data_IF_378935003696
#
_entry.id   IF_378935003696
#
_cell.length_a   1.000
_cell.length_b   1.000
_cell.length_c   1.000
_cell.angle_alpha   90.00
_cell.angle_beta   90.00
_cell.angle_gamma   90.00
#
_symmetry.space_group_name_H-M   'P 1'
#
loop_
_entity.id
_entity.type
_entity.pdbx_description
1 polymer ?
#
# COMPACT_ATOMS: atom_id res chain seq x y z
N UNK A 1 30.03 1.61 -12.31
CA UNK A 1 30.21 0.33 -11.93
C UNK A 1 30.57 0.20 -10.44
N UNK A 2 29.08 0.05 -9.77
CA UNK A 2 29.12 -0.52 -8.40
C UNK A 2 29.16 -2.01 -8.34
N UNK A 3 30.41 -2.48 -7.03
CA UNK A 3 29.87 -4.05 -7.14
C UNK A 3 28.98 -4.41 -6.36
N UNK A 4 27.94 -5.18 -6.59
CA UNK A 4 27.05 -6.23 -5.58
C UNK A 4 27.19 -6.61 -4.83
N UNK A 5 26.69 -6.71 -3.60
CA UNK A 5 26.80 -7.46 -2.67
C UNK A 5 27.12 -9.02 -2.84
N UNK A 6 28.06 -10.00 -2.22
CA UNK A 6 28.16 -11.15 -2.57
C UNK A 6 27.12 -12.01 -1.76
N UNK A 7 26.87 -11.16 -0.43
CA UNK A 7 26.02 -11.48 0.42
C UNK A 7 24.47 -11.16 0.81
N UNK A 8 23.81 -11.72 0.04
CA UNK A 8 21.96 -11.34 0.19
C UNK A 8 21.36 -11.54 1.35
N UNK A 9 21.94 -10.41 2.34
CA UNK A 9 21.33 -9.87 3.56
C UNK A 9 19.96 -8.59 2.28
N UNK A 10 18.61 -9.46 2.27
CA UNK A 10 18.07 -8.40 2.04
C UNK A 10 17.09 -8.56 3.54
N UNK A 11 16.03 -7.41 3.46
CA UNK A 11 14.90 -6.59 4.20
C UNK A 11 14.29 -8.23 5.32
N UNK A 12 14.81 -8.56 6.35
CA UNK A 12 14.33 -9.44 7.10
C UNK A 12 13.15 -9.02 8.20
N UNK A 13 12.10 -8.91 7.80
CA UNK A 13 10.67 -8.56 8.28
C UNK A 13 11.02 -9.17 9.83
N UNK A 14 11.50 -8.67 11.25
CA UNK A 14 11.56 -8.64 12.55
C UNK A 14 10.43 -8.73 13.51
N UNK A 15 10.41 -10.36 14.15
CA UNK A 15 9.10 -10.69 14.31
C UNK A 15 8.40 -9.79 15.80
N UNK A 16 7.19 -10.19 15.28
CA UNK A 16 6.01 -10.60 16.95
C UNK A 16 6.15 -11.96 16.76
N UNK A 17 7.23 -12.04 18.12
CA UNK A 17 7.62 -13.33 18.73
C UNK A 17 6.33 -14.41 19.18
N UNK A 18 5.16 -15.14 18.88
CA UNK A 18 4.53 -15.96 19.55
C UNK A 18 5.09 -17.19 19.12
N UNK A 19 5.15 -17.87 20.09
CA UNK A 19 5.63 -19.21 20.60
C UNK A 19 5.47 -20.42 19.50
N UNK A 20 5.76 -20.84 18.77
CA UNK A 20 5.72 -21.81 17.03
C UNK A 20 5.29 -23.35 18.00
N UNK A 21 4.07 -23.96 18.57
CA UNK A 21 2.97 -24.72 18.65
C UNK A 21 3.23 -25.13 17.16
N UNK A 22 3.45 -26.45 16.96
CA UNK A 22 3.56 -26.64 15.54
C UNK A 22 2.16 -27.37 15.34
N UNK A 23 1.01 -26.75 15.85
CA UNK A 23 -0.17 -27.51 15.34
C UNK A 23 -1.50 -26.06 14.91
N UNK A 24 -1.57 -25.80 13.04
CA UNK A 24 -2.58 -25.35 12.59
C UNK A 24 -3.92 -25.11 13.75
N UNK A 25 -4.52 -23.77 14.34
CA UNK A 25 -5.92 -23.72 14.81
C UNK A 25 -6.66 -23.61 13.81
N UNK A 26 -7.94 -24.79 14.15
CA UNK A 26 -9.27 -23.90 13.12
C UNK A 26 -9.61 -22.88 12.92
N UNK A 27 -9.63 -22.04 12.20
CA UNK A 27 -9.98 -20.88 12.04
C UNK A 27 -8.45 -19.74 12.32
N UNK A 28 -7.89 -19.82 10.97
CA UNK A 28 -6.64 -18.89 10.83
C UNK A 28 -6.86 -17.54 11.42
N UNK A 29 -6.56 -17.27 12.13
CA UNK A 29 -6.87 -15.29 12.42
C UNK A 29 -5.51 -14.82 11.12
N UNK A 30 -6.06 -13.85 10.89
CA UNK A 30 -4.90 -12.67 9.71
C UNK A 30 -3.80 -12.84 10.42
N UNK A 31 -3.33 -12.75 11.65
CA UNK A 31 -1.98 -12.37 11.45
C UNK A 31 -1.42 -13.28 10.92
N UNK A 32 -1.24 -14.87 10.76
CA UNK A 32 -0.75 -16.04 10.21
C UNK A 32 -0.82 -15.63 8.74
N UNK A 33 -1.48 -15.19 8.25
CA UNK A 33 -1.71 -14.76 6.48
C UNK A 33 -0.23 -14.16 6.53
N UNK A 34 -0.31 -12.59 7.42
CA UNK A 34 0.35 -11.35 7.43
C UNK A 34 1.63 -11.85 7.47
N UNK A 35 2.18 -12.63 9.19
CA UNK A 35 3.49 -13.18 8.76
C UNK A 35 4.27 -14.26 7.60
N UNK A 36 3.52 -15.08 7.22
CA UNK A 36 4.06 -15.46 5.93
C UNK A 36 3.38 -14.90 4.55
N UNK A 37 3.20 -14.08 4.65
CA UNK A 37 3.39 -12.83 3.46
C UNK A 37 4.55 -11.82 4.10
N UNK A 38 4.53 -11.71 4.89
CA UNK A 38 6.24 -10.85 5.73
C UNK A 38 7.24 -11.43 5.39
N UNK A 39 7.15 -12.89 5.32
CA UNK A 39 8.42 -13.59 5.08
C UNK A 39 8.49 -13.91 3.63
N UNK A 40 8.02 -14.23 3.01
CA UNK A 40 8.47 -14.34 1.46
C UNK A 40 9.47 -13.83 0.85
N UNK A 41 10.31 -14.55 0.36
CA UNK A 41 11.28 -14.18 -0.85
C UNK A 41 11.09 -14.09 -2.02
N UNK A 42 11.68 -12.91 -2.40
CA UNK A 42 11.10 -12.56 -3.81
C UNK A 42 11.49 -13.39 -5.29
N UNK A 43 11.49 -14.60 -4.84
CA UNK A 43 11.87 -15.59 -5.37
C UNK A 43 10.81 -16.48 -5.32
N UNK A 44 9.55 -16.50 -3.91
CA UNK A 44 8.89 -17.71 -3.85
C UNK A 44 7.62 -16.68 -3.91
N UNK A 45 7.29 -15.23 -4.04
CA UNK A 45 6.48 -14.00 -4.43
C UNK A 45 6.21 -14.38 -6.30
N UNK A 46 5.53 -14.75 -6.58
CA UNK A 46 5.20 -14.82 -8.31
C UNK A 46 4.16 -13.26 -8.15
N UNK A 47 4.81 -11.88 -8.85
CA UNK A 47 3.54 -11.21 -9.46
C UNK A 47 2.85 -11.53 -10.53
N UNK A 48 1.55 -12.19 -10.59
CA UNK A 48 0.56 -12.49 -10.98
C UNK A 48 -0.07 -11.94 -11.12
N UNK A 49 -0.83 -11.18 -12.44
CA UNK A 49 -2.16 -10.67 -12.42
C UNK A 49 -3.00 -11.30 -12.45
N UNK A 50 -4.22 -10.60 -12.09
CA UNK A 50 -5.57 -11.09 -11.96
C UNK A 50 -5.63 -11.88 -13.27
N UNK A 51 -6.37 -13.24 -13.16
CA UNK A 51 -7.23 -14.21 -14.48
C UNK A 51 -8.62 -13.16 -14.71
N UNK A 52 -9.28 -13.44 -15.83
CA UNK A 52 -10.58 -13.52 -16.36
C UNK A 52 -10.79 -13.98 -15.72
N UNK A 53 -11.23 -15.40 -15.13
CA UNK A 53 -11.76 -16.19 -13.85
C UNK A 53 -11.66 -15.85 -13.19
N UNK A 54 -10.62 -14.90 -12.42
CA UNK A 54 -10.61 -14.16 -11.07
C UNK A 54 -11.79 -13.00 -10.98
N UNK A 55 -11.07 -12.66 -11.96
CA UNK A 55 -12.24 -11.01 -12.14
C UNK A 55 -13.44 -11.30 -12.04
N UNK A 56 -13.95 -12.41 -13.00
CA UNK A 56 -15.71 -12.58 -13.07
C UNK A 56 -16.39 -13.36 -12.06
N UNK A 57 -15.61 -13.71 -11.47
CA UNK A 57 -15.46 -14.07 -10.16
C UNK A 57 -15.92 -13.47 -8.66
N UNK A 58 -15.80 -11.99 -8.72
CA UNK A 58 -16.04 -11.59 -8.28
C UNK A 58 -17.39 -10.70 -8.07
N UNK A 59 -17.94 -10.51 -6.59
CA UNK A 59 -19.60 -10.15 -6.59
C UNK A 59 -20.00 -9.01 -7.55
N UNK A 60 -20.97 -8.51 -7.95
CA UNK A 60 -21.66 -7.69 -8.95
C UNK A 60 -21.04 -6.98 -8.32
N UNK A 61 -20.94 -5.81 -6.76
CA UNK A 61 -21.05 -5.04 -5.75
C UNK A 61 -19.05 -4.45 -6.17
N UNK A 62 -18.26 -5.61 -6.06
CA UNK A 62 -16.95 -5.53 -6.49
C UNK A 62 -16.14 -4.63 -8.05
N UNK A 63 -17.49 -5.48 -9.10
CA UNK A 63 -17.10 -5.27 -10.73
C UNK A 63 -17.87 -3.44 -11.00
N UNK A 64 -18.73 -3.24 -9.84
CA UNK A 64 -19.18 -2.11 -10.31
C UNK A 64 -18.36 -0.79 -9.96
N UNK A 65 -16.93 -0.60 -10.11
CA UNK A 65 -16.22 0.03 -10.23
C UNK A 65 -15.25 -0.38 -11.29
N UNK A 66 -15.25 -1.31 -11.76
CA UNK A 66 -14.24 -2.07 -12.79
C UNK A 66 -13.48 -1.07 -13.68
N UNK A 67 -14.70 0.20 -14.08
CA UNK A 67 -13.66 1.09 -14.91
C UNK A 67 -12.66 1.85 -14.72
N UNK A 68 -13.11 2.45 -13.11
CA UNK A 68 -12.06 2.90 -12.31
C UNK A 68 -10.83 2.61 -11.52
N UNK A 69 -10.64 0.95 -11.69
CA UNK A 69 -9.87 0.25 -11.17
C UNK A 69 -8.00 0.07 -11.28
N UNK A 70 -8.10 0.98 -12.48
CA UNK A 70 -6.48 1.47 -13.10
C UNK A 70 -6.74 2.88 -12.73
N UNK A 71 -7.24 3.86 -12.30
CA UNK A 71 -7.68 4.89 -12.49
C UNK A 71 -6.63 5.52 -10.96
N UNK A 72 -6.45 6.89 -11.11
CA UNK A 72 -5.34 7.73 -9.62
C UNK A 72 -6.63 8.79 -9.68
N UNK A 73 -7.36 8.55 -8.66
CA UNK A 73 -7.90 9.86 -8.02
C UNK A 73 -8.21 9.75 -6.67
N UNK A 74 -8.97 10.72 -6.01
CA UNK A 74 -9.73 11.18 -4.64
C UNK A 74 -10.49 10.25 -4.45
N UNK A 75 -10.62 9.17 -3.78
CA UNK A 75 -11.66 8.42 -2.87
C UNK A 75 -12.26 9.40 -2.04
N UNK A 76 -13.76 9.86 -1.63
CA UNK A 76 -14.27 10.79 -1.40
C UNK A 76 -15.28 10.40 -0.64
N UNK A 77 -15.31 10.18 0.76
CA UNK A 77 -16.28 9.88 1.76
C UNK A 77 -16.61 10.38 2.55
N UNK A 78 -17.43 11.12 2.60
CA UNK A 78 -17.50 12.71 3.61
C UNK A 78 -16.45 13.36 4.47
N UNK A 79 -15.57 13.39 5.41
CA UNK A 79 -14.71 14.09 5.71
C UNK A 79 -13.26 13.43 5.51
N UNK A 80 -13.67 12.09 5.21
CA UNK A 80 -12.39 11.18 4.68
C UNK A 80 -11.99 11.37 3.25
N UNK A 81 -10.99 11.58 2.43
CA UNK A 81 -10.11 11.51 1.57
C UNK A 81 -8.94 10.59 1.53
N UNK A 82 -9.21 9.78 0.52
CA UNK A 82 -8.06 8.74 0.34
C UNK A 82 -7.45 8.27 -0.96
N UNK A 83 -6.03 8.18 -1.09
CA UNK A 83 -6.31 8.50 -2.68
C UNK A 83 -5.95 6.84 -2.97
N UNK A 84 -6.13 6.61 -4.45
CA UNK A 84 -6.39 5.69 -4.82
C UNK A 84 -5.06 5.39 -5.77
N UNK A 85 -3.77 5.13 -5.81
CA UNK A 85 -3.03 4.94 -6.86
C UNK A 85 -3.00 3.97 -7.54
N UNK A 86 -3.64 3.16 -8.52
CA UNK A 86 -3.63 2.81 -9.11
C UNK A 86 -2.33 2.05 -9.88
N UNK A 87 -1.17 3.70 -10.21
CA UNK A 87 -0.33 2.95 -11.12
C UNK A 87 0.84 2.78 -9.49
N UNK A 88 0.51 2.27 -8.94
CA UNK A 88 1.64 1.35 -7.71
C UNK A 88 1.35 0.01 -7.51
N UNK A 89 0.22 -1.00 -8.46
CA UNK A 89 -0.31 -1.65 -8.60
C UNK A 89 -0.58 -2.49 -10.33
N UNK A 90 0.33 -1.93 -11.29
CA UNK A 90 0.08 -2.07 -12.35
C UNK A 90 0.26 -3.66 -12.60
N UNK A 91 0.83 -4.10 -12.19
CA UNK A 91 1.49 -6.09 -12.31
C UNK A 91 0.14 -6.82 -12.30
N UNK A 92 -0.76 -6.06 -11.00
CA UNK A 92 -2.27 -7.12 -10.90
C UNK A 92 -3.28 -7.14 -11.80
N UNK A 93 -3.13 -5.92 -12.97
CA UNK A 93 -4.02 -6.11 -14.24
C UNK A 93 -2.95 -6.41 -15.40
N UNK A 94 -1.68 -6.86 -15.16
CA UNK A 94 -1.08 -7.57 -16.68
C UNK A 94 0.45 -6.47 -17.03
N UNK A 95 -0.08 -5.36 -16.78
CA UNK A 95 0.94 -4.33 -17.19
C UNK A 95 2.30 -4.03 -16.71
N UNK A 96 2.82 -3.17 -17.36
CA UNK A 96 4.34 -2.90 -16.74
C UNK A 96 4.23 -1.99 -15.78
N UNK A 97 5.21 -2.45 -14.47
CA UNK A 97 4.92 -1.71 -13.41
C UNK A 97 6.52 -0.41 -13.75
N UNK A 98 5.91 0.80 -13.68
CA UNK A 98 6.75 1.56 -14.00
C UNK A 98 7.22 2.38 -12.52
N UNK A 99 7.87 2.79 -12.60
CA UNK A 99 7.89 4.26 -11.09
C UNK A 99 6.69 4.81 -11.29
N UNK A 100 5.79 4.60 -9.57
CA UNK A 100 4.74 5.82 -9.84
C UNK A 100 5.02 6.81 -9.69
N UNK A 101 4.12 7.79 -10.18
CA UNK A 101 4.13 9.33 -10.28
C UNK A 101 4.45 9.83 -8.67
N UNK A 102 5.33 10.55 -7.98
CA UNK A 102 4.63 11.17 -6.51
C UNK A 102 3.05 11.40 -6.31
N UNK A 103 3.03 11.40 -5.36
CA UNK A 103 1.38 11.61 -4.76
C UNK A 103 1.91 12.10 -3.27
N UNK A 104 1.05 13.04 -3.28
CA UNK A 104 1.07 13.60 -1.60
C UNK A 104 -0.51 13.08 -1.34
N UNK A 105 -0.68 12.14 -0.39
CA UNK A 105 -1.86 11.31 0.30
C UNK A 105 -2.24 12.39 1.23
N UNK A 106 -1.66 12.92 1.80
CA UNK A 106 -2.23 13.86 3.15
C UNK A 106 -1.76 15.55 3.12
N UNK A 107 -2.76 16.25 1.48
CA UNK A 107 -2.03 17.50 1.50
C UNK A 107 -3.04 18.53 2.13
N UNK A 108 -2.08 19.23 3.03
CA UNK A 108 -2.58 19.86 3.71
C UNK A 108 -3.18 19.72 5.22
N UNK A 109 -3.01 18.36 5.71
CA UNK A 109 -2.99 17.50 6.71
C UNK A 109 -4.39 17.36 6.62
N UNK A 110 -5.38 16.54 5.43
CA UNK A 110 -6.63 16.13 4.92
C UNK A 110 -6.98 14.84 6.16
N UNK A 111 -5.86 14.01 6.50
CA UNK A 111 -5.73 12.85 7.49
C UNK A 111 -6.08 13.37 9.06
N UNK A 112 -5.60 14.50 9.06
CA UNK A 112 -5.91 15.35 10.66
C UNK A 112 -7.63 15.78 10.97
N UNK A 113 -8.01 15.95 9.56
CA UNK A 113 -9.67 16.19 9.77
C UNK A 113 -10.33 15.34 10.88
N UNK A 114 -10.64 15.30 11.71
CA UNK A 114 -11.70 14.79 12.65
C UNK A 114 -12.83 15.00 12.36
N UNK A 115 -13.93 14.79 13.05
CA UNK A 115 -15.36 14.83 13.54
C UNK A 115 -15.86 15.94 14.74
N UNK A 116 -14.68 15.54 15.20
CA UNK A 116 -14.76 16.50 16.80
C UNK A 116 -14.82 17.77 16.50
N UNK A 117 -14.05 18.43 15.80
CA UNK A 117 -13.75 19.97 15.58
C UNK A 117 -14.90 20.68 15.08
N UNK A 118 -15.62 19.96 13.96
CA UNK A 118 -16.24 20.57 12.78
C UNK A 118 -17.49 20.64 12.59
N UNK A 119 -18.87 20.86 13.70
CA UNK A 119 -20.14 20.95 13.37
C UNK A 119 -20.67 21.66 12.57
N UNK A 120 -21.59 21.03 12.02
CA UNK A 120 -22.27 21.98 10.55
C UNK A 120 -21.07 22.18 9.29
N UNK A 121 -19.87 21.59 9.38
CA UNK A 121 -19.26 22.37 8.26
C UNK A 121 -19.58 20.99 7.01
N UNK A 122 -19.82 21.97 5.86
CA UNK A 122 -20.06 21.85 4.31
C UNK A 122 -19.16 20.85 4.28
N UNK A 123 -19.22 19.85 4.02
CA UNK A 123 -18.15 19.08 3.58
C UNK A 123 -18.31 19.08 1.88
N UNK A 124 -19.08 19.16 1.18
CA UNK A 124 -18.99 19.17 0.35
C UNK A 124 -18.44 20.56 -0.81
N UNK A 125 -18.56 21.83 0.13
CA UNK A 125 -18.39 22.78 -0.52
C UNK A 125 -16.56 22.72 0.19
N UNK A 126 -16.05 21.89 1.16
CA UNK A 126 -14.61 21.87 2.02
C UNK A 126 -14.24 21.08 1.12
N UNK A 127 -14.16 19.66 0.19
CA UNK A 127 -13.59 19.25 -0.28
C UNK A 127 -14.30 19.41 -1.81
N UNK A 128 -14.57 20.34 -2.06
CA UNK A 128 -14.85 20.79 -3.17
C UNK A 128 -13.95 21.01 -4.56
N UNK A 129 -12.78 20.78 -4.37
CA UNK A 129 -11.67 20.54 -5.21
C UNK A 129 -11.74 19.22 -5.26
N UNK A 130 -11.44 18.34 -4.42
CA UNK A 130 -11.31 17.01 -4.45
C UNK A 130 -12.48 16.22 -4.89
N UNK A 131 -13.65 16.92 -5.26
CA UNK A 131 -14.84 16.25 -5.74
C UNK A 131 -15.24 16.46 -6.88
N UNK A 132 -14.14 17.89 -7.63
CA UNK A 132 -13.87 18.04 -8.89
C UNK A 132 -13.28 16.94 -9.74
N UNK A 133 -12.11 16.69 -8.94
CA UNK A 133 -10.93 15.75 -9.30
C UNK A 133 -11.54 14.62 -9.54
N UNK A 134 -12.56 14.05 -8.42
CA UNK A 134 -13.42 13.07 -8.58
C UNK A 134 -14.32 12.68 -9.94
N UNK A 135 -15.01 13.69 -10.29
CA UNK A 135 -15.89 13.73 -11.03
C UNK A 135 -14.80 14.02 -12.28
N UNK A 136 -13.70 14.18 -12.57
CA UNK A 136 -12.99 13.83 -14.15
C UNK A 136 -12.47 12.44 -13.94
N UNK A 137 -12.70 11.28 -13.11
CA UNK A 137 -12.01 10.53 -12.84
C UNK A 137 -12.00 9.92 -14.25
N UNK A 138 -12.65 9.44 -15.24
CA UNK A 138 -13.17 9.23 -16.05
C UNK A 138 -11.89 9.53 -17.23
N UNK A 139 -11.11 10.42 -17.05
CA UNK A 139 -9.47 11.14 -17.55
C UNK A 139 -8.31 10.66 -16.67
N UNK A 140 -8.83 9.83 -15.92
CA UNK A 140 -7.49 9.56 -14.86
C UNK A 140 -6.98 8.06 -14.69
N UNK A 141 -7.46 7.41 -15.75
CA UNK A 141 -6.91 5.98 -16.29
C UNK A 141 -5.30 6.12 -16.28
N UNK A 142 -4.71 4.67 -15.47
CA UNK A 142 -2.91 4.66 -15.88
C UNK A 142 -3.44 3.72 -16.83
N UNK A 143 -2.95 4.11 -17.68
CA UNK A 143 -2.32 3.36 -19.22
C UNK A 143 -1.14 2.66 -19.16
N UNK A 144 -0.62 1.90 -19.47
CA UNK A 144 0.72 0.79 -19.55
C UNK A 144 0.65 -0.16 -20.38
N UNK A 145 2.14 -0.41 -20.68
CA UNK A 145 2.34 -1.28 -22.03
C UNK A 145 1.96 -3.13 -20.85
N UNK A 146 1.75 -4.15 -21.83
CA UNK A 146 1.61 -5.29 -21.20
C UNK A 146 2.79 -5.88 -21.16
N UNK A 147 3.16 -6.61 -20.12
CA UNK A 147 3.86 -6.95 -18.94
C UNK A 147 4.27 -8.29 -19.86
N UNK A 148 5.68 -8.49 -20.19
CA UNK A 148 5.99 -10.01 -20.95
C UNK A 148 6.99 -10.70 -19.36
N UNK A 149 7.43 -10.26 -18.79
CA UNK A 149 7.99 -10.63 -17.40
C UNK A 149 7.16 -10.44 -16.31
N UNK A 150 6.96 -11.53 -15.45
CA UNK A 150 6.84 -10.96 -13.99
C UNK A 150 7.50 -10.48 -13.47
N UNK A 151 8.54 -10.20 -13.36
CA UNK A 151 10.01 -9.61 -12.75
C UNK A 151 9.64 -8.38 -13.01
N UNK A 152 9.61 -7.06 -11.96
CA UNK A 152 9.79 -5.37 -11.81
C UNK A 152 10.62 -5.40 -12.13
N UNK A 153 11.01 -4.08 -12.79
CA UNK A 153 12.26 -3.38 -13.03
C UNK A 153 13.17 -3.09 -11.80
N UNK A 154 14.34 -2.99 -11.95
CA UNK A 154 15.75 -2.61 -10.57
C UNK A 154 15.06 -1.35 -10.23
N UNK A 155 14.55 -0.21 -10.90
CA UNK A 155 13.78 1.36 -10.79
C UNK A 155 12.81 1.33 -9.70
N UNK A 156 12.46 0.28 -10.07
CA UNK A 156 10.49 -0.02 -9.47
C UNK A 156 11.30 -0.69 -8.09
N UNK A 157 11.93 -1.68 -8.31
CA UNK A 157 12.25 -2.28 -6.47
C UNK A 157 12.94 -1.52 -5.80
N UNK A 158 13.74 -0.67 -6.40
CA UNK A 158 14.88 1.09 -5.58
C UNK A 158 13.51 1.84 -4.82
N UNK A 159 12.81 2.40 -5.84
CA UNK A 159 11.37 3.02 -5.30
C UNK A 159 10.44 2.36 -4.60
N UNK A 160 10.01 1.14 -4.44
CA UNK A 160 9.35 0.17 -3.70
C UNK A 160 10.83 0.21 -2.13
N UNK A 161 11.77 0.13 -2.12
CA UNK A 161 12.15 -0.56 -1.04
C UNK A 161 12.22 1.49 0.03
N UNK A 162 12.23 2.20 -1.00
CA UNK A 162 12.33 3.52 -0.21
C UNK A 162 10.98 4.20 0.31
N UNK A 163 9.83 3.56 -0.38
CA UNK A 163 8.71 4.27 0.07
C UNK A 163 7.58 3.07 0.63
N UNK A 164 7.77 1.89 0.66
CA UNK A 164 6.96 1.29 1.56
C UNK A 164 7.46 1.28 3.15
N UNK A 165 6.77 1.04 3.87
CA UNK A 165 6.96 0.87 4.91
C UNK A 165 7.30 -1.17 5.23
N UNK A 166 8.44 -1.66 4.97
CA UNK A 166 8.75 -3.12 5.48
C UNK A 166 8.00 -3.70 6.62
N UNK A 167 7.28 -3.08 7.44
CA UNK A 167 7.13 -3.32 8.88
C UNK A 167 6.02 -2.20 9.28
N UNK A 168 4.91 -3.17 9.47
CA UNK A 168 3.70 -2.61 10.29
C UNK A 168 4.07 -2.93 12.11
N UNK A 169 4.52 -1.97 12.49
CA UNK A 169 4.68 -1.87 13.90
C UNK A 169 3.59 -1.23 14.31
N UNK A 170 3.00 -1.47 15.76
CA UNK A 170 2.27 -0.63 16.57
C UNK A 170 2.58 0.47 17.18
N UNK A 171 2.09 1.48 16.91
CA UNK A 171 1.91 2.93 16.95
C UNK A 171 2.45 3.22 18.00
N UNK A 172 2.13 2.33 19.00
CA UNK A 172 2.45 2.51 20.95
C UNK A 172 3.83 2.29 20.99
N UNK A 173 4.67 1.45 20.37
CA UNK A 173 6.22 1.26 20.53
C UNK A 173 7.75 2.54 20.08
N UNK A 174 6.79 3.03 19.29
CA UNK A 174 7.51 4.28 18.93
C UNK A 174 8.04 5.11 19.65
N UNK A 175 7.40 5.65 21.02
CA UNK A 175 7.51 6.48 22.28
C UNK A 175 8.08 5.54 23.26
N UNK A 176 8.79 4.44 22.80
CA UNK A 176 9.17 3.98 24.14
C UNK A 176 10.94 3.88 23.49
N UNK A 177 11.32 3.90 22.44
CA UNK A 177 12.69 3.45 21.81
C UNK A 177 13.69 5.30 22.23
N UNK A 178 12.80 5.85 22.00
CA UNK A 178 13.33 7.56 21.71
C UNK A 178 13.36 8.06 23.36
N UNK A 179 12.36 7.54 24.25
CA UNK A 179 13.06 7.56 25.49
C UNK A 179 14.36 6.96 26.31
N UNK A 180 14.77 5.75 25.99
CA UNK A 180 16.07 5.06 26.28
C UNK A 180 17.37 5.46 25.62
N UNK A 181 16.93 6.32 24.09
CA UNK A 181 18.48 6.18 23.60
C UNK A 181 18.80 7.87 24.44
N UNK A 182 18.05 8.87 24.95
CA UNK A 182 18.40 9.56 25.88
C UNK A 182 18.68 9.87 27.11
N UNK A 183 18.47 8.31 27.54
CA UNK A 183 18.99 7.63 29.15
C UNK A 183 20.94 7.27 28.98
N UNK A 184 21.14 6.95 27.87
CA UNK A 184 22.25 6.28 27.40
C UNK A 184 23.38 7.16 27.00
N UNK A 185 23.07 8.41 26.86
CA UNK A 185 24.16 9.74 26.45
C UNK A 185 24.51 10.06 27.23
N UNK A 186 24.01 9.79 28.53
CA UNK A 186 24.17 11.02 29.94
C UNK A 186 24.84 10.05 31.10
N UNK A 187 25.47 9.10 30.74
CA UNK A 187 26.14 8.24 31.40
C UNK A 187 27.12 8.08 31.53
#
# INVERSE_FOLDING_TARGET
MYPAPETGEFPVVGRWAAERTGVDPPGRRSSYYREHIALLRMDEFIWMSYSEEILASLPRYCRYGERIWRDRIPLVFWHIIEFHCSDQVMRQFGLVQNVPEPVNTNPQGIHQLDLSGYPGRNWAQFHSAWIQYWNARANAEVTGQLADTFRPSNDYLKWYHEHTILYISNPSDQNSEMGQMLQEVSG
#
